data_IF_244111816002
#
_entry.id   IF_244111816002
#
_cell.length_a   1.000
_cell.length_b   1.000
_cell.length_c   1.000
_cell.angle_alpha   90.00
_cell.angle_beta   90.00
_cell.angle_gamma   90.00
#
_symmetry.space_group_name_H-M   'P 1'
#
loop_
_entity.id
_entity.type
_entity.pdbx_description
1 polymer ?
#
# COMPACT_ATOMS: atom_id res chain seq x y z
N UNK A 1 0.51 25.78 -36.91
CA UNK A 1 -0.04 26.81 -35.86
C UNK A 1 -0.79 26.15 -34.95
N UNK A 2 0.26 25.25 -34.23
CA UNK A 2 -0.57 24.61 -32.95
C UNK A 2 0.41 25.39 -31.26
N UNK A 3 -0.94 26.35 -31.73
CA UNK A 3 -0.50 27.51 -30.98
C UNK A 3 -1.82 27.88 -29.61
N UNK A 4 -2.21 26.72 -29.60
CA UNK A 4 -3.31 26.58 -28.48
C UNK A 4 -3.14 25.88 -26.99
N UNK A 5 -2.71 26.88 -26.44
CA UNK A 5 -1.99 26.61 -24.67
C UNK A 5 -2.79 25.00 -23.85
N UNK A 6 -3.96 25.21 -24.13
CA UNK A 6 -4.83 23.53 -23.95
C UNK A 6 -4.31 22.69 -23.89
N UNK A 7 -2.88 22.56 -25.50
CA UNK A 7 -2.19 21.28 -25.85
C UNK A 7 -1.38 21.13 -24.62
N UNK A 8 -0.73 21.72 -24.20
CA UNK A 8 0.34 21.70 -22.97
C UNK A 8 -0.01 21.22 -21.66
N UNK A 9 -1.15 21.77 -21.09
CA UNK A 9 -2.40 21.45 -20.30
C UNK A 9 -2.33 19.83 -20.23
N UNK A 10 -3.27 19.57 -21.66
CA UNK A 10 -3.08 18.01 -22.05
C UNK A 10 -1.84 16.69 -22.10
N UNK A 11 -1.05 17.14 -22.43
CA UNK A 11 0.12 16.62 -22.24
C UNK A 11 0.59 16.45 -20.81
N UNK A 12 0.78 17.79 -20.25
CA UNK A 12 1.11 17.50 -18.89
C UNK A 12 -0.17 16.39 -17.90
N UNK A 13 -1.54 16.45 -18.57
CA UNK A 13 -2.06 15.78 -17.70
C UNK A 13 -1.97 14.26 -18.61
N UNK A 14 -2.06 14.07 -19.68
CA UNK A 14 -1.66 12.54 -20.34
C UNK A 14 -0.50 12.20 -19.47
N UNK A 15 0.29 12.99 -19.74
CA UNK A 15 1.81 12.43 -18.80
C UNK A 15 1.96 11.84 -17.74
N UNK A 16 1.12 12.94 -16.79
CA UNK A 16 0.89 12.42 -15.26
C UNK A 16 -0.09 11.12 -14.88
N UNK A 17 -1.07 11.07 -15.95
CA UNK A 17 -2.13 9.35 -15.46
C UNK A 17 -0.83 8.38 -16.37
N UNK A 18 -0.47 8.65 -17.21
CA UNK A 18 0.95 7.75 -17.41
C UNK A 18 1.87 7.66 -16.25
N UNK A 19 2.73 8.40 -15.74
CA UNK A 19 3.34 8.19 -14.48
C UNK A 19 2.61 7.62 -13.42
N UNK A 20 1.03 7.91 -12.83
CA UNK A 20 0.66 6.83 -11.90
C UNK A 20 0.48 5.55 -12.63
N UNK A 21 -0.10 5.39 -14.07
CA UNK A 21 -0.57 3.92 -14.50
C UNK A 21 0.85 3.06 -14.36
N UNK A 22 2.01 3.96 -14.73
CA UNK A 22 3.75 3.23 -14.93
C UNK A 22 4.20 2.48 -13.36
N UNK A 23 3.66 3.36 -12.38
CA UNK A 23 3.81 3.68 -11.34
C UNK A 23 3.10 2.28 -10.32
N UNK A 24 1.80 2.23 -11.10
CA UNK A 24 1.20 0.98 -10.42
C UNK A 24 1.17 0.03 -11.38
N UNK A 25 1.95 -0.03 -12.52
CA UNK A 25 2.41 -0.98 -13.42
C UNK A 25 3.41 -1.63 -12.55
N UNK A 26 4.81 -0.86 -12.27
CA UNK A 26 5.82 -1.12 -11.78
C UNK A 26 5.81 -1.80 -10.53
N UNK A 27 5.03 -1.51 -8.97
CA UNK A 27 5.17 -2.12 -8.17
C UNK A 27 4.07 -3.48 -8.32
N UNK A 28 3.35 -3.75 -9.49
CA UNK A 28 2.72 -5.11 -9.64
C UNK A 28 3.67 -5.81 -10.45
N UNK A 29 4.33 -5.76 -10.68
CA UNK A 29 5.42 -6.38 -11.53
C UNK A 29 6.69 -6.46 -10.57
N UNK A 30 6.96 -6.03 -9.14
CA UNK A 30 7.93 -6.38 -8.37
C UNK A 30 7.06 -7.73 -7.52
N UNK A 31 5.81 -8.07 -7.72
CA UNK A 31 5.40 -9.57 -7.31
C UNK A 31 5.67 -10.58 -8.26
N UNK A 32 5.87 -10.29 -9.69
CA UNK A 32 5.91 -11.28 -10.55
C UNK A 32 6.82 -11.69 -10.67
N UNK A 33 7.99 -10.63 -10.11
CA UNK A 33 9.29 -10.88 -10.26
C UNK A 33 10.35 -12.00 -9.11
N UNK A 34 9.48 -12.19 -7.80
CA UNK A 34 9.39 -12.78 -7.20
C UNK A 34 9.66 -14.45 -7.04
N UNK A 35 9.16 -14.96 -8.43
CA UNK A 35 9.23 -16.21 -9.17
C UNK A 35 10.10 -16.52 -9.82
N UNK A 36 11.61 -16.36 -9.62
CA UNK A 36 12.72 -17.09 -10.10
C UNK A 36 13.68 -16.80 -9.48
N UNK A 37 13.20 -17.91 -8.59
CA UNK A 37 14.39 -18.29 -7.19
C UNK A 37 13.79 -19.85 -6.82
N UNK A 38 14.38 -20.89 -7.66
CA UNK A 38 14.05 -22.25 -7.13
C UNK A 38 14.47 -22.40 -5.46
N UNK A 39 12.97 -22.91 -4.69
CA UNK A 39 12.86 -23.06 -3.61
C UNK A 39 11.62 -23.88 -3.07
N UNK A 40 11.34 -25.17 -2.76
CA UNK A 40 10.50 -25.66 -2.04
C UNK A 40 9.12 -25.14 -1.67
N UNK A 41 8.22 -25.86 -1.65
CA UNK A 41 6.87 -25.38 -1.08
C UNK A 41 6.93 -25.46 0.65
N UNK A 42 7.31 -25.01 1.07
CA UNK A 42 7.21 -24.65 2.70
C UNK A 42 6.39 -23.87 2.98
N UNK A 43 5.20 -24.45 3.50
CA UNK A 43 3.79 -24.06 4.53
C UNK A 43 4.03 -22.30 4.93
N UNK A 44 3.63 -21.66 3.74
CA UNK A 44 3.25 -20.14 3.37
C UNK A 44 2.39 -19.52 4.54
N UNK A 45 3.23 -19.06 5.94
CA UNK A 45 2.95 -18.86 6.79
C UNK A 45 1.44 -17.80 6.86
N UNK A 46 -0.07 -17.91 7.06
CA UNK A 46 -0.91 -17.45 7.15
C UNK A 46 -1.17 -15.68 7.91
N UNK A 47 -0.08 -15.34 8.16
CA UNK A 47 0.71 -14.10 8.51
C UNK A 47 1.95 -13.76 7.69
N UNK A 48 1.75 -13.44 6.33
CA UNK A 48 2.75 -12.73 5.78
C UNK A 48 3.18 -11.03 5.88
N UNK A 49 3.62 -10.98 6.41
CA UNK A 49 3.72 -9.33 6.86
C UNK A 49 3.32 -8.46 6.21
N UNK A 50 2.67 -8.29 5.30
CA UNK A 50 2.17 -7.61 4.25
C UNK A 50 0.44 -7.33 4.26
N UNK A 51 0.23 -5.57 4.29
CA UNK A 51 -0.78 -5.45 4.44
C UNK A 51 -0.98 -4.26 2.70
N UNK A 52 -2.08 -4.22 2.48
CA UNK A 52 -2.74 -3.52 0.87
C UNK A 52 -3.09 -2.29 1.44
N UNK A 53 -3.19 -1.29 0.94
CA UNK A 53 -2.78 0.68 0.63
C UNK A 53 -4.62 0.70 0.41
N UNK A 54 -5.33 0.73 1.30
CA UNK A 54 -6.90 1.25 0.91
C UNK A 54 -7.15 2.34 -0.49
N UNK A 55 -5.91 3.00 -0.10
CA UNK A 55 -5.82 4.42 -1.39
C UNK A 55 -5.14 3.98 -2.48
N UNK A 56 -4.13 3.18 -3.07
CA UNK A 56 -3.94 2.89 -4.26
C UNK A 56 -4.07 1.10 -4.48
N UNK A 57 -4.18 0.44 -3.68
CA UNK A 57 -3.89 -1.30 -3.74
C UNK A 57 -2.39 -1.77 -3.73
N UNK A 58 -1.33 -0.74 -3.03
CA UNK A 58 -0.14 -1.45 -3.16
C UNK A 58 -0.28 -2.33 -2.30
N UNK A 59 0.75 -3.23 -1.94
CA UNK A 59 1.17 -4.22 -1.37
C UNK A 59 2.88 -3.43 -0.10
N UNK A 60 2.28 -3.21 0.59
CA UNK A 60 3.38 -3.11 1.62
C UNK A 60 3.49 -3.93 3.07
N UNK A 61 5.11 -3.82 3.77
CA UNK A 61 5.48 -4.14 4.72
C UNK A 61 4.34 -4.22 6.12
N UNK A 62 3.80 -4.09 6.94
CA UNK A 62 3.26 -3.53 7.58
C UNK A 62 4.24 -3.19 8.74
N UNK A 63 5.23 -3.18 8.80
CA UNK A 63 6.41 -2.22 9.60
C UNK A 63 6.01 -0.76 9.03
N UNK A 64 5.88 -0.65 7.97
CA UNK A 64 5.98 0.83 7.63
C UNK A 64 4.76 1.55 7.95
N UNK A 65 4.77 2.54 7.95
CA UNK A 65 4.00 3.61 8.76
C UNK A 65 3.15 4.40 7.40
N UNK A 66 3.86 4.17 6.71
CA UNK A 66 3.40 4.71 5.45
C UNK A 66 3.45 4.25 4.10
N UNK A 67 2.07 4.36 2.59
CA UNK A 67 2.47 3.27 1.81
C UNK A 67 3.64 4.03 0.65
N UNK A 68 4.58 2.96 0.36
CA UNK A 68 5.70 3.39 -0.24
C UNK A 68 5.49 3.64 -1.74
N UNK A 69 4.39 3.57 -2.03
CA UNK A 69 3.68 3.65 -3.19
C UNK A 69 2.97 5.18 -3.80
N UNK A 70 1.90 5.38 -2.72
CA UNK A 70 1.77 6.67 -2.50
C UNK A 70 1.51 7.91 -0.75
N UNK A 71 2.49 7.25 -0.55
CA UNK A 71 2.63 7.80 0.78
C UNK A 71 1.02 7.99 2.00
N UNK A 72 0.55 7.49 1.20
CA UNK A 72 -1.10 7.36 2.04
C UNK A 72 -0.82 6.44 3.66
N UNK A 73 -1.34 6.78 4.78
CA UNK A 73 -0.68 6.09 5.83
C UNK A 73 -1.73 5.20 6.02
N UNK A 74 -0.73 3.96 6.22
CA UNK A 74 -1.06 2.40 6.52
C UNK A 74 -2.10 1.83 7.81
N UNK A 75 -3.02 0.84 7.22
CA UNK A 75 -3.77 0.66 8.36
C UNK A 75 -2.90 0.16 9.85
N UNK A 76 -2.19 -0.23 9.18
CA UNK A 76 -1.16 -1.01 10.60
C UNK A 76 -0.25 -0.02 11.22
N UNK A 77 0.20 1.18 11.06
CA UNK A 77 0.64 2.76 11.25
C UNK A 77 -0.58 3.40 12.88
N UNK A 78 -1.86 2.52 12.77
CA UNK A 78 -2.40 3.31 13.87
C UNK A 78 -3.09 1.71 14.70
N UNK A 79 -2.18 1.13 15.02
CA UNK A 79 -2.25 0.63 16.07
C UNK A 79 -1.47 1.05 17.32
N UNK A 80 -2.64 2.56 17.72
CA UNK A 80 -1.75 3.27 19.12
C UNK A 80 -2.53 1.86 20.22
N UNK A 81 -1.82 1.20 20.32
CA UNK A 81 -2.10 -0.44 21.43
C UNK A 81 -3.43 0.21 22.41
N UNK A 82 -4.55 -0.29 21.62
CA UNK A 82 -5.94 0.41 22.72
C UNK A 82 -5.98 -1.32 23.78
N UNK A 83 -5.05 -1.44 24.88
CA UNK A 83 -5.00 -2.30 25.42
C UNK A 83 -4.67 -1.26 26.88
N UNK A 84 -5.93 -0.90 27.55
CA UNK A 84 -6.48 -0.66 28.90
C UNK A 84 -7.97 -1.20 28.65
N UNK A 85 -8.13 -2.52 28.62
CA UNK A 85 -8.16 -3.36 29.88
C UNK A 85 -9.11 -3.53 30.44
N UNK A 86 -9.80 -4.67 30.90
CA UNK A 86 -11.15 -5.67 31.33
C UNK A 86 -12.17 -4.92 31.80
N UNK A 87 -13.30 -5.54 31.93
CA UNK A 87 -14.63 -4.96 32.73
C UNK A 87 -14.49 -5.33 33.75
N UNK A 88 -14.18 -4.68 35.08
CA UNK A 88 -13.74 -4.92 36.55
C UNK A 88 -15.03 -4.86 36.96
N UNK A 89 -16.17 -5.43 37.22
CA UNK A 89 -17.57 -5.75 37.86
C UNK A 89 -16.63 -5.21 39.42
N UNK A 90 -17.44 -4.55 39.79
CA UNK A 90 -17.02 -4.05 41.29
C UNK A 90 -18.75 -4.66 42.38
N UNK A 91 -18.55 -5.42 42.85
CA UNK A 91 -19.66 -5.48 44.01
C UNK A 91 -19.48 -4.29 44.61
N UNK A 92 -19.98 -4.10 45.03
CA UNK A 92 -20.64 -2.96 46.29
C UNK A 92 -22.10 -3.77 47.24
N UNK A 93 -21.80 -4.93 48.03
CA UNK A 93 -22.95 -5.10 49.50
C UNK A 93 -24.13 -3.78 49.72
#
# INVERSE_FOLDING_TARGET
MVDQPWYGLLLALAAFQLAVAYYAYRTRNHADDADAGDGEPEDVDADSGVVECRNCGAENDRDYRYCRSCVATLPTATEPARRTGSPLGRSTR
#
